data_IF_971316261376
#
_entry.id   IF_971316261376
#
_cell.length_a   1.000
_cell.length_b   1.000
_cell.length_c   1.000
_cell.angle_alpha   90.00
_cell.angle_beta   90.00
_cell.angle_gamma   90.00
#
_symmetry.space_group_name_H-M   'P 1'
#
loop_
_entity.id
_entity.type
_entity.pdbx_description
1 polymer ?
#
# COMPACT_ATOMS: atom_id res chain seq x y z
N UNK A 1 -1.24 -41.82 -34.80
CA UNK A 1 -1.57 -40.20 -35.24
C UNK A 1 -2.80 -39.66 -34.55
N UNK A 2 -3.77 -39.90 -34.58
CA UNK A 2 -4.68 -39.24 -33.76
C UNK A 2 -4.70 -38.56 -33.09
N UNK A 3 -4.32 -39.14 -31.59
CA UNK A 3 -3.64 -38.23 -30.42
C UNK A 3 -3.27 -37.02 -30.82
N UNK A 4 -1.95 -36.89 -31.17
CA UNK A 4 -1.03 -35.65 -31.67
C UNK A 4 -2.04 -35.07 -32.49
N UNK A 5 -3.21 -35.01 -33.33
CA UNK A 5 -3.83 -33.70 -33.97
C UNK A 5 -4.32 -33.69 -33.11
N UNK A 6 -5.04 -34.34 -32.41
CA UNK A 6 -6.32 -33.47 -30.84
C UNK A 6 -5.41 -32.62 -29.91
N UNK A 7 -4.05 -33.03 -29.79
CA UNK A 7 -3.37 -31.96 -28.95
C UNK A 7 -3.04 -30.71 -29.48
N UNK A 8 -2.73 -30.70 -30.80
CA UNK A 8 -2.49 -29.53 -31.96
C UNK A 8 -3.46 -28.81 -31.60
N UNK A 9 -4.91 -29.21 -31.74
CA UNK A 9 -6.11 -28.13 -32.10
C UNK A 9 -6.41 -28.14 -30.26
N UNK A 10 -6.31 -28.50 -29.74
CA UNK A 10 -6.49 -28.16 -28.36
C UNK A 10 -5.56 -26.44 -27.95
N UNK A 11 -4.06 -27.12 -28.42
CA UNK A 11 -3.22 -25.98 -27.85
C UNK A 11 -4.03 -24.68 -28.65
N UNK A 12 -3.72 -24.40 -29.98
CA UNK A 12 -4.32 -23.43 -31.74
C UNK A 12 -5.92 -22.84 -30.61
N UNK A 13 -7.03 -24.02 -30.51
CA UNK A 13 -8.14 -23.19 -29.62
C UNK A 13 -8.02 -22.51 -28.32
N UNK A 14 -6.85 -23.03 -27.71
CA UNK A 14 -6.36 -22.41 -26.62
C UNK A 14 -5.78 -21.37 -26.75
N UNK A 15 -4.93 -20.74 -27.63
CA UNK A 15 -4.08 -19.78 -27.93
C UNK A 15 -5.27 -19.02 -28.58
N UNK A 16 -5.82 -19.25 -29.32
CA UNK A 16 -6.63 -18.37 -29.89
C UNK A 16 -7.70 -17.76 -28.65
N UNK A 17 -8.57 -18.25 -27.94
CA UNK A 17 -9.22 -18.07 -26.99
C UNK A 17 -8.27 -17.00 -25.73
N UNK A 18 -6.90 -17.38 -25.39
CA UNK A 18 -6.45 -16.37 -24.74
C UNK A 18 -6.01 -14.73 -25.18
N UNK A 19 -6.07 -15.33 -26.49
CA UNK A 19 -5.90 -13.88 -27.67
C UNK A 19 -7.00 -12.88 -27.26
N UNK A 20 -8.14 -13.86 -27.74
CA UNK A 20 -9.56 -12.90 -28.02
C UNK A 20 -10.30 -12.33 -26.55
N UNK A 21 -9.95 -12.82 -25.31
CA UNK A 21 -10.05 -12.75 -24.13
C UNK A 21 -9.10 -11.72 -23.86
N UNK A 22 -7.67 -11.06 -24.14
CA UNK A 22 -6.87 -10.42 -23.66
C UNK A 22 -7.55 -9.04 -24.61
N UNK A 23 -7.97 -9.21 -26.34
CA UNK A 23 -8.60 -8.01 -26.70
C UNK A 23 -9.84 -7.73 -26.49
N UNK A 24 -10.61 -8.40 -25.91
CA UNK A 24 -12.02 -7.72 -24.96
C UNK A 24 -11.53 -7.13 -23.81
N UNK A 25 -10.30 -7.49 -22.99
CA UNK A 25 -10.28 -7.02 -21.78
C UNK A 25 -9.30 -5.48 -22.05
N UNK A 26 -8.59 -5.37 -22.94
CA UNK A 26 -8.49 -3.61 -23.65
C UNK A 26 -9.11 -2.90 -23.89
N UNK A 27 -9.81 -3.71 -24.92
CA UNK A 27 -11.24 -2.55 -25.36
C UNK A 27 -12.09 -2.45 -24.03
N UNK A 28 -12.39 -2.81 -23.09
CA UNK A 28 -12.80 -2.73 -21.91
C UNK A 28 -12.07 -1.19 -21.07
N UNK A 29 -10.87 -1.87 -21.21
CA UNK A 29 -10.23 -0.54 -20.90
C UNK A 29 -10.30 0.74 -21.38
N UNK A 30 -9.93 0.52 -22.78
CA UNK A 30 -10.10 1.73 -23.52
C UNK A 30 -11.10 2.50 -23.31
N UNK A 31 -12.26 1.63 -23.77
CA UNK A 31 -13.47 2.35 -23.17
C UNK A 31 -13.73 3.16 -22.18
N UNK A 32 -13.42 2.36 -20.97
CA UNK A 32 -13.27 3.41 -19.69
C UNK A 32 -12.32 4.41 -19.78
N UNK A 33 -11.20 4.09 -20.00
CA UNK A 33 -10.70 5.29 -20.44
C UNK A 33 -10.73 6.68 -21.34
N UNK A 34 -11.23 6.24 -22.12
CA UNK A 34 -12.09 7.05 -23.15
C UNK A 34 -13.19 7.90 -22.33
N UNK A 35 -14.05 7.05 -21.86
CA UNK A 35 -15.41 7.51 -21.33
C UNK A 35 -15.24 8.80 -19.88
N UNK A 36 -14.07 8.39 -18.77
CA UNK A 36 -13.07 8.78 -17.98
C UNK A 36 -12.05 10.08 -18.92
N UNK A 37 -11.99 10.25 -19.75
CA UNK A 37 -11.61 11.66 -20.50
C UNK A 37 -12.35 12.08 -20.89
N UNK A 38 -13.43 12.09 -21.70
CA UNK A 38 -14.60 12.48 -21.65
C UNK A 38 -15.16 13.38 -20.54
N UNK A 39 -15.22 12.77 -19.89
CA UNK A 39 -15.79 13.38 -18.44
C UNK A 39 -15.03 14.40 -17.73
N UNK A 40 -13.46 14.32 -18.19
CA UNK A 40 -12.30 15.37 -18.17
C UNK A 40 -12.90 16.49 -18.92
N UNK A 41 -13.29 16.61 -19.49
CA UNK A 41 -13.66 17.47 -20.45
C UNK A 41 -14.91 18.34 -20.13
N UNK A 42 -15.12 18.18 -19.30
CA UNK A 42 -16.00 18.50 -18.67
C UNK A 42 -16.36 19.09 -17.51
N UNK A 43 -14.81 19.39 -17.29
CA UNK A 43 -14.40 19.75 -15.64
C UNK A 43 -14.28 21.28 -15.88
N UNK A 44 -14.78 22.10 -15.18
CA UNK A 44 -14.71 23.98 -15.66
C UNK A 44 -12.98 24.19 -14.80
N UNK A 45 -12.50 23.33 -14.12
CA UNK A 45 -11.00 23.02 -13.53
C UNK A 45 -9.90 22.48 -14.32
N UNK A 46 -8.78 23.37 -14.60
CA UNK A 46 -7.49 23.11 -15.45
C UNK A 46 -7.02 22.16 -14.25
N UNK A 47 -6.76 21.44 -14.47
CA UNK A 47 -6.17 20.26 -13.44
C UNK A 47 -4.36 20.32 -13.93
N UNK A 48 -3.85 21.08 -12.58
CA UNK A 48 -2.18 21.05 -12.59
C UNK A 48 -1.66 19.40 -12.70
N UNK A 49 -2.32 18.61 -11.47
CA UNK A 49 -1.65 17.74 -11.64
C UNK A 49 -2.62 16.25 -11.56
N UNK A 50 -2.30 15.44 -12.36
CA UNK A 50 -3.27 14.02 -12.67
C UNK A 50 -2.92 13.14 -12.46
N UNK A 51 -3.71 11.90 -12.16
CA UNK A 51 -3.48 10.27 -11.91
C UNK A 51 -4.23 9.52 -12.55
N UNK A 52 -4.39 8.23 -13.29
CA UNK A 52 -5.20 7.30 -13.40
C UNK A 52 -4.88 6.42 -12.57
N UNK A 53 -6.19 5.94 -11.93
CA UNK A 53 -5.47 4.66 -11.17
C UNK A 53 -5.35 3.55 -11.97
N UNK A 54 -4.79 2.38 -11.49
CA UNK A 54 -3.93 1.05 -12.07
C UNK A 54 -4.95 0.43 -12.93
N UNK A 55 -6.47 0.29 -11.88
CA UNK A 55 -7.64 0.04 -12.83
C UNK A 55 -8.33 0.89 -13.98
N UNK A 56 -7.84 1.86 -14.15
CA UNK A 56 -8.81 3.13 -15.26
C UNK A 56 -10.16 3.55 -14.55
N UNK A 57 -10.28 3.08 -13.16
CA UNK A 57 -11.83 3.17 -12.68
C UNK A 57 -11.93 4.51 -12.47
N UNK A 58 -10.72 5.45 -11.76
CA UNK A 58 -11.47 6.35 -10.90
C UNK A 58 -9.56 7.74 -11.71
N UNK A 59 -10.38 8.47 -11.74
CA UNK A 59 -9.19 9.88 -12.31
C UNK A 59 -9.10 10.60 -11.23
N UNK A 60 -8.16 10.47 -10.57
CA UNK A 60 -7.86 11.86 -8.89
C UNK A 60 -7.09 12.88 -10.04
N UNK A 61 -7.54 14.52 -10.07
CA UNK A 61 -7.46 14.95 -10.93
C UNK A 61 -6.85 16.54 -9.71
N UNK A 62 -6.51 17.01 -9.10
CA UNK A 62 -5.92 18.21 -8.77
C UNK A 62 -5.64 19.80 -9.47
N UNK A 63 -6.41 20.59 -8.92
CA UNK A 63 -6.23 22.01 -9.40
C UNK A 63 -5.45 22.82 -8.03
N UNK A 64 -3.55 23.01 -7.95
CA UNK A 64 -3.20 23.43 -7.07
C UNK A 64 -3.44 24.90 -7.18
N UNK A 65 -3.88 25.82 -8.30
CA UNK A 65 -4.38 27.07 -8.32
C UNK A 65 -5.59 27.44 -7.35
N UNK A 66 -6.43 26.85 -8.27
CA UNK A 66 -7.75 26.51 -6.92
C UNK A 66 -7.72 26.21 -5.78
N UNK A 67 -6.68 25.13 -5.04
CA UNK A 67 -6.70 24.63 -4.06
C UNK A 67 -8.04 23.35 -3.69
N UNK A 68 -8.22 22.29 -4.81
CA UNK A 68 -9.55 21.79 -5.43
C UNK A 68 -8.66 20.08 -5.71
N UNK A 69 -9.71 19.18 -5.29
CA UNK A 69 -9.48 18.25 -5.75
C UNK A 69 -10.47 17.56 -6.44
N UNK A 70 -10.47 16.64 -7.87
CA UNK A 70 -11.26 15.88 -7.50
C UNK A 70 -11.59 14.16 -8.22
N UNK A 71 -12.03 14.17 -7.99
CA UNK A 71 -12.35 12.30 -8.01
C UNK A 71 -13.41 12.23 -9.18
N UNK A 72 -12.96 11.68 -10.59
CA UNK A 72 -13.67 11.46 -11.56
C UNK A 72 -13.81 9.99 -11.76
N UNK A 73 -15.04 8.90 -11.48
CA UNK A 73 -15.07 7.78 -11.73
C UNK A 73 -16.30 7.84 -12.93
N UNK A 74 -16.49 6.12 -13.16
CA UNK A 74 -17.30 5.91 -14.30
C UNK A 74 -19.20 6.65 -14.19
N UNK A 75 -19.17 6.67 -12.77
CA UNK A 75 -20.58 7.41 -11.90
C UNK A 75 -20.77 8.36 -11.83
N UNK A 76 -19.62 9.15 -11.70
CA UNK A 76 -20.04 10.43 -10.70
C UNK A 76 -18.43 11.28 -10.94
N UNK A 77 -18.66 12.65 -10.76
CA UNK A 77 -17.30 13.82 -10.86
C UNK A 77 -17.29 14.48 -9.31
N UNK A 78 -16.44 14.09 -8.98
CA UNK A 78 -16.92 14.91 -8.01
C UNK A 78 -15.73 15.81 -6.84
N UNK A 79 -15.80 16.93 -7.29
CA UNK A 79 -15.01 18.14 -6.69
C UNK A 79 -15.31 18.73 -5.54
N UNK A 80 -14.05 18.60 -4.52
CA UNK A 80 -13.93 18.98 -3.02
C UNK A 80 -12.69 20.20 -3.02
N UNK A 81 -13.16 20.64 -2.11
CA UNK A 81 -11.81 22.01 -1.81
C UNK A 81 -11.24 21.37 -0.63
N UNK A 82 -9.66 21.25 -0.97
CA UNK A 82 -8.34 21.06 0.05
C UNK A 82 -8.71 21.12 1.54
N UNK A 83 -9.58 21.89 2.12
CA UNK A 83 -10.09 22.49 3.07
C UNK A 83 -10.74 21.23 3.76
N UNK A 84 -11.84 20.59 2.79
CA UNK A 84 -12.83 19.56 3.03
C UNK A 84 -12.13 18.03 3.22
N UNK A 85 -10.81 17.91 2.72
CA UNK A 85 -9.78 16.66 3.34
C UNK A 85 -9.61 16.39 4.69
N UNK A 86 -10.35 15.13 5.18
CA UNK A 86 -10.23 15.05 6.71
C UNK A 86 -9.13 14.29 6.20
N UNK A 87 -8.83 13.69 6.02
CA UNK A 87 -7.31 12.38 5.86
C UNK A 87 -7.34 11.94 5.14
N UNK A 88 -5.91 10.99 4.54
CA UNK A 88 -4.96 10.46 3.61
C UNK A 88 -4.38 9.12 4.52
N UNK A 89 -4.60 7.82 3.88
CA UNK A 89 -4.53 6.46 4.23
C UNK A 89 -3.80 5.62 3.43
N UNK A 90 -2.56 5.30 3.29
CA UNK A 90 -2.36 4.48 2.81
C UNK A 90 -2.68 3.04 2.99
N UNK A 91 -3.11 1.98 2.30
CA UNK A 91 -3.40 0.62 2.60
C UNK A 91 -2.61 -0.15 1.14
N UNK A 92 -2.26 -1.26 2.13
CA UNK A 92 -1.60 -2.57 1.00
C UNK A 92 -2.52 -3.77 2.02
N UNK A 93 -2.66 -4.04 0.84
CA UNK A 93 -3.45 -5.70 1.06
C UNK A 93 -2.93 -6.40 0.02
N UNK A 94 -2.33 -7.37 1.35
CA UNK A 94 -1.83 -8.58 1.30
C UNK A 94 -1.88 -9.88 1.93
N UNK A 95 -1.01 -10.63 1.69
CA UNK A 95 -0.70 -11.99 2.38
C UNK A 95 0.94 -11.80 3.27
N UNK A 96 1.01 -11.93 4.64
CA UNK A 96 2.24 -12.27 5.04
C UNK A 96 2.30 -13.73 5.30
N UNK A 97 3.55 -14.44 5.00
CA UNK A 97 4.03 -15.77 5.33
C UNK A 97 5.38 -15.79 6.03
N UNK A 98 5.25 -16.66 7.14
CA UNK A 98 6.45 -16.62 8.09
C UNK A 98 7.09 -17.90 7.63
N UNK A 99 8.23 -18.57 6.87
CA UNK A 99 9.13 -19.53 7.13
C UNK A 99 9.91 -19.69 8.42
N UNK A 100 9.81 -20.63 9.03
CA UNK A 100 10.59 -21.15 10.03
C UNK A 100 11.20 -21.72 9.92
N UNK A 101 12.97 -21.67 9.82
CA UNK A 101 13.95 -22.97 9.60
C UNK A 101 14.44 -23.53 10.48
N UNK A 102 14.42 -24.60 11.06
CA UNK A 102 14.77 -24.53 12.77
C UNK A 102 15.92 -25.77 12.19
N UNK A 103 17.45 -25.12 12.31
CA UNK A 103 18.63 -26.00 12.28
C UNK A 103 19.25 -26.41 13.49
N UNK A 104 19.39 -27.22 13.81
CA UNK A 104 20.41 -28.15 14.75
C UNK A 104 21.99 -27.76 14.38
N UNK A 105 22.19 -26.98 15.21
CA UNK A 105 23.62 -26.66 15.40
C UNK A 105 24.66 -28.49 15.47
N UNK A 106 25.63 -28.41 15.26
CA UNK A 106 26.83 -29.98 15.92
C UNK A 106 26.95 -30.12 17.50
N UNK A 107 26.66 -28.36 18.16
CA UNK A 107 26.40 -28.66 19.49
C UNK A 107 25.43 -28.66 20.07
N UNK A 108 24.07 -28.95 19.63
CA UNK A 108 22.70 -29.98 19.89
C UNK A 108 21.86 -28.24 20.26
N UNK A 109 22.55 -27.09 19.53
CA UNK A 109 21.93 -26.04 20.01
C UNK A 109 20.85 -25.67 18.61
N UNK A 110 19.83 -25.50 18.83
CA UNK A 110 18.33 -25.26 18.05
C UNK A 110 18.98 -23.69 17.95
N UNK A 111 19.48 -23.80 16.35
CA UNK A 111 18.88 -21.96 15.97
C UNK A 111 17.75 -21.77 14.58
N UNK A 112 16.99 -21.09 15.41
CA UNK A 112 15.16 -20.92 14.18
C UNK A 112 16.13 -19.42 13.41
N UNK A 113 16.08 -19.46 12.32
CA UNK A 113 15.74 -18.38 11.87
C UNK A 113 14.52 -18.38 11.24
N UNK A 114 13.52 -16.95 11.04
CA UNK A 114 12.64 -16.83 10.59
C UNK A 114 12.41 -15.71 9.64
N UNK A 115 12.36 -16.25 8.54
CA UNK A 115 12.25 -15.73 6.73
C UNK A 115 10.43 -14.85 7.28
N UNK A 116 10.54 -13.50 7.12
CA UNK A 116 9.20 -13.22 6.51
C UNK A 116 9.04 -12.95 5.24
N UNK A 117 8.06 -12.94 4.31
CA UNK A 117 7.84 -13.13 3.08
C UNK A 117 6.10 -12.07 3.18
N UNK A 118 6.16 -10.77 2.95
CA UNK A 118 4.87 -10.21 2.60
C UNK A 118 4.45 -10.17 1.20
N UNK A 119 3.44 -10.78 0.41
CA UNK A 119 3.34 -10.22 -0.90
C UNK A 119 1.59 -9.73 -0.70
N UNK A 120 1.94 -8.54 -1.80
CA UNK A 120 1.09 -7.18 -1.70
C UNK A 120 0.64 -7.57 -3.16
N UNK A 121 -1.14 -7.85 -3.08
CA UNK A 121 -2.06 -7.83 -4.57
C UNK A 121 -2.78 -6.37 -4.99
N UNK A 122 -2.50 -5.34 -3.64
CA UNK A 122 -3.20 -4.28 -4.24
C UNK A 122 -3.16 -3.01 -3.25
N UNK A 123 -2.71 -1.84 -3.62
CA UNK A 123 -1.79 -0.75 -3.04
C UNK A 123 -3.03 -0.03 -3.31
N UNK A 124 -3.67 0.50 -2.21
CA UNK A 124 -5.06 1.82 -2.60
C UNK A 124 -4.55 3.09 -1.40
N UNK A 125 -4.99 4.37 -1.78
CA UNK A 125 -4.86 5.42 -1.38
C UNK A 125 -6.25 5.57 -0.75
N UNK A 126 -6.63 5.85 0.41
CA UNK A 126 -7.83 6.43 0.72
C UNK A 126 -8.00 7.56 1.23
N UNK A 127 -8.89 8.45 0.52
CA UNK A 127 -8.83 9.93 0.86
C UNK A 127 -10.33 10.19 1.61
N UNK A 128 -10.45 10.47 2.81
CA UNK A 128 -11.74 10.86 3.70
C UNK A 128 -11.77 11.98 3.85
N UNK A 129 -12.83 12.69 3.41
CA UNK A 129 -13.49 13.94 2.63
C UNK A 129 -14.88 14.49 3.47
N UNK A 130 -15.17 15.58 3.88
CA UNK A 130 -16.16 16.39 4.55
C UNK A 130 -17.51 15.66 3.56
N UNK A 131 -17.85 14.93 3.24
CA UNK A 131 -19.02 14.00 2.43
C UNK A 131 -19.91 13.80 3.61
N UNK A 132 -21.67 14.17 3.59
CA UNK A 132 -22.34 12.91 4.42
C UNK A 132 -22.51 11.69 3.35
N UNK A 133 -22.33 11.78 2.23
CA UNK A 133 -22.91 10.85 1.41
C UNK A 133 -22.03 9.77 0.85
N UNK A 134 -20.58 10.31 0.31
CA UNK A 134 -19.28 9.48 0.24
C UNK A 134 -18.32 10.33 0.50
N UNK A 135 -18.20 9.86 2.02
CA UNK A 135 -17.07 9.90 2.69
C UNK A 135 -15.49 9.54 2.22
N UNK A 136 -15.28 8.61 1.66
CA UNK A 136 -14.42 7.64 0.91
C UNK A 136 -14.43 7.63 -0.28
N UNK A 137 -13.47 7.73 -0.67
CA UNK A 137 -12.54 7.35 -1.85
C UNK A 137 -11.61 7.00 -2.21
N UNK A 138 -11.70 5.65 -2.86
CA UNK A 138 -10.19 4.93 -2.88
C UNK A 138 -9.76 4.82 -4.56
N UNK A 139 -8.15 5.14 -4.30
CA UNK A 139 -7.41 5.13 -5.75
C UNK A 139 -6.35 3.93 -5.62
N UNK A 140 -6.57 3.26 -6.85
CA UNK A 140 -5.38 1.79 -6.40
C UNK A 140 -4.10 2.64 -7.24
N UNK A 141 -3.01 2.75 -6.68
CA UNK A 141 -1.74 2.47 -7.32
C UNK A 141 -1.17 1.26 -8.30
N UNK A 142 -1.50 0.02 -7.22
CA UNK A 142 -1.26 -1.36 -7.80
C UNK A 142 -2.51 -2.04 -7.75
N UNK A 143 -2.84 -2.70 -8.59
CA UNK A 143 -4.29 -3.81 -8.62
C UNK A 143 -3.57 -4.96 -9.25
N UNK A 144 -3.01 -6.15 -9.04
CA UNK A 144 -2.40 -7.25 -9.86
C UNK A 144 -3.21 -8.20 -9.76
N UNK A 145 -3.31 -8.95 -10.91
CA UNK A 145 -3.98 -10.50 -10.38
C UNK A 145 -3.22 -11.73 -9.63
N UNK A 146 -2.14 -11.28 -9.65
CA UNK A 146 -1.28 -11.67 -8.53
C UNK A 146 -0.40 -11.06 -7.34
N UNK A 147 -0.52 -11.16 -6.30
CA UNK A 147 -0.09 -10.89 -5.18
C UNK A 147 1.75 -11.01 -5.39
N UNK A 148 2.45 -9.88 -5.71
CA UNK A 148 3.91 -10.05 -5.60
C UNK A 148 4.70 -9.79 -4.27
N UNK A 149 5.84 -10.12 -4.57
CA UNK A 149 6.70 -9.91 -3.26
C UNK A 149 7.21 -8.77 -2.80
N UNK A 150 7.49 -8.30 -1.46
CA UNK A 150 8.02 -6.62 -1.45
C UNK A 150 9.53 -6.40 -2.06
N UNK A 151 9.75 -6.02 -2.86
CA UNK A 151 10.69 -5.12 -3.43
C UNK A 151 10.57 -5.69 -4.97
N UNK A 152 9.46 -6.18 -5.25
CA UNK A 152 9.05 -6.40 -6.71
C UNK A 152 9.20 -5.12 -7.50
N UNK A 153 10.04 -4.73 -9.08
CA UNK A 153 10.06 -3.24 -9.41
C UNK A 153 8.74 -2.59 -9.73
N UNK A 154 7.31 -3.46 -9.73
CA UNK A 154 6.22 -3.07 -10.02
C UNK A 154 5.38 -2.36 -8.84
N UNK A 155 5.72 -3.03 -7.86
CA UNK A 155 5.10 -2.87 -6.52
C UNK A 155 6.23 -1.13 -5.73
N UNK A 156 7.07 -1.43 -5.75
CA UNK A 156 8.45 -0.20 -5.85
C UNK A 156 8.17 1.36 -6.19
N UNK A 157 7.44 0.99 -8.09
CA UNK A 157 6.88 1.92 -9.12
C UNK A 157 6.15 2.73 -8.21
N UNK A 158 4.93 1.62 -7.89
CA UNK A 158 3.53 2.09 -7.06
C UNK A 158 3.43 2.75 -6.38
N UNK A 159 4.61 2.18 -5.43
CA UNK A 159 4.36 2.80 -3.84
C UNK A 159 4.87 4.40 -3.82
N UNK A 160 6.74 4.37 -4.89
CA UNK A 160 6.74 6.18 -5.38
C UNK A 160 5.78 6.63 -5.31
N UNK A 161 4.60 6.59 -6.70
CA UNK A 161 3.97 7.22 -6.99
C UNK A 161 3.03 7.39 -5.81
N UNK A 162 2.53 6.21 -5.33
CA UNK A 162 1.55 6.49 -3.94
C UNK A 162 2.74 7.85 -2.75
N UNK A 163 3.32 7.55 -2.07
CA UNK A 163 3.99 8.35 -1.83
C UNK A 163 4.79 10.26 -2.27
N UNK A 164 4.72 10.09 -3.61
CA UNK A 164 4.40 11.38 -4.13
C UNK A 164 2.46 11.94 -3.92
N UNK A 165 2.23 11.15 -4.16
CA UNK A 165 1.22 11.68 -3.86
C UNK A 165 0.31 12.22 -2.72
N UNK A 166 0.73 11.74 -1.89
CA UNK A 166 0.78 11.85 -0.54
C UNK A 166 1.33 13.15 -0.08
N UNK A 167 2.83 13.15 -0.26
CA UNK A 167 3.29 14.18 -0.33
C UNK A 167 2.91 15.62 -1.00
N UNK A 168 1.90 15.61 -1.99
CA UNK A 168 1.70 16.77 -2.76
C UNK A 168 0.48 17.03 -1.97
N UNK A 169 -0.70 16.00 -1.55
CA UNK A 169 -1.75 16.68 -1.32
C UNK A 169 -1.41 16.93 0.56
N UNK A 170 -0.23 16.16 0.96
CA UNK A 170 -0.38 16.85 2.30
C UNK A 170 0.38 18.01 2.41
N UNK A 171 1.27 18.94 1.28
CA UNK A 171 1.30 19.87 1.24
C UNK A 171 0.12 20.78 0.77
N UNK A 172 -0.69 20.33 0.01
CA UNK A 172 -1.80 21.41 -0.51
C UNK A 172 -2.72 21.42 1.03
N UNK A 173 -3.30 20.47 1.63
CA UNK A 173 -3.47 20.32 3.07
C UNK A 173 -3.54 21.82 3.58
N UNK A 174 -1.91 21.57 3.77
CA UNK A 174 -1.65 22.37 4.72
C UNK A 174 -1.45 23.98 4.61
N UNK A 175 -1.62 24.44 3.28
CA UNK A 175 -1.53 25.33 2.44
C UNK A 175 -3.03 26.00 2.53
N UNK A 176 -4.19 25.42 2.59
CA UNK A 176 -5.55 25.10 2.47
C UNK A 176 -6.43 25.89 4.04
N UNK A 177 -5.53 25.17 4.81
CA UNK A 177 -6.12 25.23 6.23
C UNK A 177 -5.41 26.29 7.09
N UNK A 178 -4.25 27.17 6.26
CA UNK A 178 -3.98 28.71 7.13
C UNK A 178 -2.91 28.27 8.38
N UNK A 179 -1.64 27.74 8.86
CA UNK A 179 -0.92 27.62 9.59
C UNK A 179 -0.64 26.18 9.93
N UNK A 180 0.37 25.96 10.24
CA UNK A 180 1.38 24.76 11.21
C UNK A 180 0.65 23.80 11.89
N UNK A 181 -0.21 23.96 12.18
CA UNK A 181 -1.18 22.40 12.79
C UNK A 181 -1.18 21.04 12.23
N UNK A 182 -0.84 20.98 10.66
CA UNK A 182 -1.57 19.82 10.05
C UNK A 182 0.00 19.04 10.24
N UNK A 183 0.96 19.61 10.01
CA UNK A 183 2.20 19.06 10.34
C UNK A 183 2.71 18.39 11.34
N UNK A 184 1.76 18.28 12.62
CA UNK A 184 2.21 17.79 13.71
C UNK A 184 1.27 16.15 13.85
N UNK A 185 0.03 16.31 12.99
CA UNK A 185 -0.60 14.78 12.48
C UNK A 185 -0.23 14.26 11.72
N UNK A 186 0.51 14.75 10.85
CA UNK A 186 1.37 14.07 9.16
C UNK A 186 2.08 13.45 9.59
N UNK A 187 2.88 13.92 10.73
CA UNK A 187 4.80 12.93 11.45
C UNK A 187 3.85 11.56 11.96
N UNK A 188 2.41 11.82 12.65
CA UNK A 188 2.08 10.46 13.22
C UNK A 188 1.74 9.32 12.19
N UNK A 189 1.04 9.87 11.56
CA UNK A 189 0.49 8.95 10.10
C UNK A 189 1.43 8.38 9.21
N UNK A 190 2.39 9.10 8.97
CA UNK A 190 3.72 8.42 8.42
C UNK A 190 4.29 7.56 9.48
N UNK A 191 4.86 7.53 10.40
CA UNK A 191 5.20 7.23 11.48
C UNK A 191 4.10 5.59 11.39
N UNK A 192 2.54 5.94 11.68
CA UNK A 192 1.79 4.71 11.63
C UNK A 192 1.83 4.49 10.10
N UNK A 193 2.12 4.86 9.09
CA UNK A 193 2.43 3.85 7.72
C UNK A 193 3.27 3.08 8.19
N UNK A 194 4.70 3.39 8.46
CA UNK A 194 5.61 2.63 8.61
C UNK A 194 5.41 2.01 9.91
N UNK A 195 4.70 1.84 11.14
CA UNK A 195 4.07 1.16 12.03
C UNK A 195 3.26 0.66 11.35
N UNK A 196 2.00 0.46 10.80
CA UNK A 196 0.88 -0.51 9.92
C UNK A 196 1.38 -1.23 9.00
N UNK A 197 2.93 -0.60 8.67
CA UNK A 197 3.64 -2.08 7.63
C UNK A 197 4.14 -3.00 8.58
N UNK A 198 4.40 -2.34 10.27
CA UNK A 198 4.78 -3.02 11.27
C UNK A 198 4.15 -3.82 12.32
N UNK A 199 2.47 -3.70 11.75
CA UNK A 199 1.41 -3.75 13.10
C UNK A 199 1.21 -5.76 12.81
N UNK A 200 2.53 -6.42 12.31
CA UNK A 200 2.73 -7.44 13.23
C UNK A 200 3.70 -7.31 14.20
N UNK A 201 4.01 -6.02 14.71
CA UNK A 201 4.77 -6.08 16.05
C UNK A 201 4.38 -7.46 16.63
N UNK A 202 5.56 -8.29 17.09
CA UNK A 202 5.05 -9.78 18.16
C UNK A 202 4.78 -8.54 19.25
N UNK A 203 3.68 -9.01 19.94
CA UNK A 203 3.19 -8.81 21.00
C UNK A 203 4.76 -8.95 22.08
N UNK A 204 5.90 -8.10 22.32
CA UNK A 204 7.29 -8.19 22.40
C UNK A 204 7.45 -9.33 23.89
N UNK A 205 6.99 -10.57 23.39
CA UNK A 205 6.83 -11.30 24.75
C UNK A 205 8.32 -11.09 25.89
N UNK A 206 7.22 -10.66 26.99
CA UNK A 206 8.50 -10.36 27.87
C UNK A 206 9.36 -11.75 28.38
N UNK A 207 9.40 -12.76 27.79
CA UNK A 207 10.03 -13.65 27.21
C UNK A 207 11.57 -12.94 26.46
N UNK A 208 10.71 -12.29 25.40
CA UNK A 208 11.88 -12.06 24.55
C UNK A 208 13.02 -10.78 24.56
N UNK A 209 12.24 -9.91 25.59
CA UNK A 209 13.10 -9.28 26.66
C UNK A 209 14.06 -9.43 27.35
N UNK A 210 13.28 -10.48 28.10
CA UNK A 210 14.40 -11.29 29.03
C UNK A 210 15.48 -11.64 28.41
N UNK A 211 15.55 -12.49 27.41
CA UNK A 211 16.56 -13.18 26.58
C UNK A 211 17.58 -11.77 26.25
N UNK A 212 17.29 -10.81 25.46
CA UNK A 212 17.78 -9.91 24.71
C UNK A 212 18.48 -9.17 26.30
N UNK A 213 18.28 -8.73 27.69
CA UNK A 213 18.88 -8.48 28.30
C UNK A 213 19.63 -9.28 29.03
N UNK A 214 19.50 -11.13 28.72
CA UNK A 214 20.90 -11.89 29.34
C UNK A 214 21.84 -12.03 28.42
N UNK A 215 21.22 -11.80 27.16
CA UNK A 215 22.51 -11.79 26.19
C UNK A 215 23.38 -10.60 26.00
N UNK A 216 23.02 -9.45 26.66
CA UNK A 216 23.68 -8.26 27.27
C UNK A 216 24.54 -8.44 28.29
N UNK A 217 24.11 -8.88 29.07
CA UNK A 217 25.16 -9.22 30.42
C UNK A 217 25.74 -10.51 30.29
N UNK A 218 25.45 -11.52 29.81
CA UNK A 218 26.70 -12.48 28.67
C UNK A 218 27.87 -11.88 28.06
N UNK A 219 27.47 -10.76 27.49
CA UNK A 219 28.59 -9.87 26.63
C UNK A 219 28.95 -8.73 27.19
N UNK A 220 29.04 -8.68 28.67
CA UNK A 220 29.54 -7.75 29.37
C UNK A 220 29.26 -6.39 29.09
N UNK A 221 28.55 -6.18 28.46
CA UNK A 221 27.88 -4.87 27.76
C UNK A 221 26.63 -4.26 28.99
N UNK A 222 26.13 -4.75 30.00
CA UNK A 222 25.88 -3.94 30.95
C UNK A 222 26.31 -5.24 32.68
N UNK A 223 26.10 -4.21 33.43
CA UNK A 223 26.18 -5.04 35.01
C UNK A 223 25.56 -5.60 35.40
N UNK A 224 25.71 -6.30 36.13
CA UNK A 224 24.26 -7.08 37.02
C UNK A 224 23.44 -6.43 37.90
N UNK A 225 23.85 -5.42 38.25
CA UNK A 225 22.57 -4.51 38.81
C UNK A 225 22.16 -3.70 38.08
N UNK A 226 22.37 -3.75 36.63
CA UNK A 226 21.54 -2.56 35.51
C UNK A 226 20.51 -3.93 34.86
N UNK A 227 21.23 -5.36 34.88
CA UNK A 227 20.35 -6.56 34.82
C UNK A 227 19.37 -6.53 35.09
N UNK A 228 19.64 -6.56 36.68
CA UNK A 228 18.31 -6.74 38.04
C UNK A 228 17.22 -5.94 37.81
N UNK A 229 17.77 -4.53 37.36
CA UNK A 229 17.05 -2.86 37.60
C UNK A 229 15.88 -3.49 36.33
N UNK A 230 16.53 -3.75 34.94
CA UNK A 230 15.61 -4.26 33.78
C UNK A 230 14.65 -5.03 33.48
N UNK A 231 15.33 -5.90 34.74
CA UNK A 231 14.26 -7.43 34.73
C UNK A 231 13.58 -7.19 35.97
N UNK A 232 13.52 -6.25 37.09
CA UNK A 232 12.10 -5.73 37.64
C UNK A 232 11.59 -5.32 36.93
N UNK A 233 11.49 -4.31 35.99
CA UNK A 233 10.67 -2.88 35.00
C UNK A 233 9.98 -3.84 34.38
N UNK A 234 10.93 -5.25 33.55
CA UNK A 234 9.77 -5.93 32.50
C UNK A 234 8.62 -6.96 33.20
N UNK A 235 8.97 -7.15 34.55
CA UNK A 235 8.04 -7.67 35.43
C UNK A 235 6.99 -7.24 36.09
N UNK A 236 7.04 -6.38 36.61
CA UNK A 236 6.29 -5.68 36.94
C UNK A 236 5.12 -4.95 36.42
#
# INVERSE_FOLDING_TARGET
MSYVIAIIIGLTVGILFNIRMKKKRQAALNKSSNQLQAMKNQLTNTPTQEFMSADNKCLLSLDETAGKINFTTEESNKTYDMTDILGIQPISHGSTSQDTTTRENVFGNLSSTTRTSRKVSRLELKITVKDMVTPHHSIFFYHGPFAVNEGHPYLEKAETKMNHWIGILNVMMSRGNGIDEVSANIHNIMESAKAQVTQLQPQNSVADELVKISNLLQQGMITQDEYNSLKAKLIS
#
